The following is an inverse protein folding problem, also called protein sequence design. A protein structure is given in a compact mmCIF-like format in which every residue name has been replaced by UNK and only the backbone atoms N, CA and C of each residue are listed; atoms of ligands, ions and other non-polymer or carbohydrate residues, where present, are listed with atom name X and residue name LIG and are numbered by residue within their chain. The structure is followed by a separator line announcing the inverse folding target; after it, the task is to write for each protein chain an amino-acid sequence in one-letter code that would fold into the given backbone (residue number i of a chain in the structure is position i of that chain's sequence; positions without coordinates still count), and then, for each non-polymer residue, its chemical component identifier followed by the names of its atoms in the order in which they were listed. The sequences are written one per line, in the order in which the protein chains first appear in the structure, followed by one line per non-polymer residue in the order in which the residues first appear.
data_IF_952308088962
#
_entry.id   IF_952308088962
#
_cell.length_a   1.000
_cell.length_b   1.000
_cell.length_c   1.000
_cell.angle_alpha   90.00
_cell.angle_beta   90.00
_cell.angle_gamma   90.00
#
_symmetry.space_group_name_H-M   'P 1'
#
loop_
_entity.id
_entity.type
_entity.pdbx_description
1 polymer ?
#
# COMPACT_ATOMS: atom_id res chain seq x y z
N UNK A 1 -23.74 -28.35 5.73
CA UNK A 1 -22.04 -27.37 6.17
C UNK A 1 -21.38 -26.99 5.16
N UNK A 2 -20.72 -26.08 4.52
CA UNK A 2 -20.34 -26.21 3.39
C UNK A 2 -19.79 -24.71 2.92
N UNK A 3 -19.76 -23.86 3.52
CA UNK A 3 -19.28 -22.65 3.13
C UNK A 3 -17.57 -22.06 3.51
N UNK A 4 -17.06 -22.40 3.97
CA UNK A 4 -15.42 -22.74 4.54
C UNK A 4 -14.57 -21.88 3.55
N UNK A 5 -14.50 -22.50 2.48
CA UNK A 5 -13.57 -21.85 1.40
C UNK A 5 -13.87 -20.65 0.42
N UNK A 6 -15.27 -20.22 0.49
CA UNK A 6 -15.29 -18.67 -0.33
C UNK A 6 -15.10 -17.41 0.87
N UNK A 7 -15.56 -18.20 2.06
CA UNK A 7 -15.19 -17.07 3.19
C UNK A 7 -14.13 -16.62 3.05
N UNK A 8 -13.12 -17.76 3.16
CA UNK A 8 -11.76 -17.65 3.52
C UNK A 8 -10.69 -16.79 2.07
N UNK A 9 -11.62 -16.43 1.22
CA UNK A 9 -10.70 -15.61 0.30
C UNK A 9 -11.66 -14.22 0.24
N UNK A 10 -12.39 -14.20 0.98
CA UNK A 10 -13.09 -12.82 1.08
C UNK A 10 -12.41 -12.26 2.15
N UNK A 11 -12.00 -12.81 3.17
CA UNK A 11 -11.09 -12.39 4.20
C UNK A 11 -9.63 -12.28 3.70
N UNK A 12 -9.05 -12.79 2.73
CA UNK A 12 -7.57 -12.61 2.17
C UNK A 12 -7.64 -11.56 1.88
N UNK A 13 -8.31 -11.15 0.76
CA UNK A 13 -7.97 -9.86 0.05
C UNK A 13 -8.70 -8.34 0.88
N UNK A 14 -9.89 -8.64 2.00
CA UNK A 14 -10.35 -7.55 3.10
C UNK A 14 -8.75 -7.48 3.76
N UNK A 15 -8.03 -8.14 4.43
CA UNK A 15 -7.00 -8.45 5.01
C UNK A 15 -6.33 -7.47 4.95
N UNK A 16 -5.86 -7.92 3.14
CA UNK A 16 -4.71 -6.67 2.36
C UNK A 16 -4.94 -5.67 2.15
N UNK A 17 -6.69 -5.59 1.66
CA UNK A 17 -7.44 -3.95 1.40
C UNK A 17 -6.97 -2.93 3.12
N UNK A 18 -7.16 -3.74 4.09
CA UNK A 18 -7.26 -3.42 5.30
C UNK A 18 -5.37 -2.63 5.74
N UNK A 19 -4.79 -3.57 5.14
CA UNK A 19 -3.53 -3.09 5.64
C UNK A 19 -3.30 -2.16 4.87
N UNK A 20 -3.72 -1.97 3.29
CA UNK A 20 -3.52 -0.87 2.79
C UNK A 20 -3.85 0.58 2.93
N UNK A 21 -5.07 0.64 3.50
CA UNK A 21 -5.90 1.49 4.15
C UNK A 21 -4.98 2.00 5.42
N UNK A 22 -4.47 1.63 6.51
CA UNK A 22 -3.66 1.43 7.91
C UNK A 22 -2.67 1.97 6.97
N UNK A 23 -1.74 1.58 5.96
CA UNK A 23 -0.65 2.10 5.93
C UNK A 23 -0.42 3.59 5.29
N UNK A 24 -1.40 4.01 4.07
CA UNK A 24 -1.46 4.89 3.47
C UNK A 24 -2.12 6.10 4.07
N UNK A 25 -2.84 6.21 5.22
CA UNK A 25 -3.29 6.88 5.92
C UNK A 25 -2.35 7.34 6.79
N UNK A 26 -1.57 6.39 7.46
CA UNK A 26 -0.57 6.52 8.19
C UNK A 26 0.83 7.18 7.19
N UNK A 27 1.41 6.80 6.27
CA UNK A 27 1.96 7.76 5.22
C UNK A 27 1.30 8.96 5.28
N UNK A 28 0.04 9.25 4.72
CA UNK A 28 -0.73 10.70 4.77
C UNK A 28 -0.51 11.28 5.49
N UNK A 29 -0.77 11.07 6.81
CA UNK A 29 -0.76 12.06 8.12
C UNK A 29 1.16 12.33 8.48
N UNK A 30 1.67 11.68 7.97
CA UNK A 30 3.20 11.58 8.38
C UNK A 30 3.63 13.22 7.32
N UNK A 31 3.63 12.77 5.94
CA UNK A 31 3.71 13.34 4.73
C UNK A 31 3.28 14.74 5.28
N UNK A 32 1.88 15.00 5.72
CA UNK A 32 1.11 16.35 5.62
C UNK A 32 1.80 16.63 7.43
N UNK A 33 2.08 16.15 8.14
CA UNK A 33 2.50 16.72 9.46
C UNK A 33 4.28 16.91 9.50
N UNK A 34 5.02 16.32 8.27
CA UNK A 34 6.36 16.82 8.27
C UNK A 34 6.41 18.48 7.48
N UNK A 35 5.90 18.30 6.21
CA UNK A 35 5.75 19.45 5.40
C UNK A 35 4.97 20.64 5.98
N UNK A 36 3.99 20.51 7.49
CA UNK A 36 3.78 21.49 7.91
C UNK A 36 4.52 21.86 9.16
N UNK A 37 5.06 20.79 9.74
CA UNK A 37 6.48 21.19 10.74
C UNK A 37 7.64 21.99 9.99
N UNK A 38 8.56 21.69 8.98
CA UNK A 38 9.42 22.06 7.90
C UNK A 38 9.50 22.87 7.02
N UNK A 39 7.87 23.19 6.72
CA UNK A 39 7.85 23.88 5.54
C UNK A 39 8.33 23.64 3.84
N UNK A 40 8.17 24.70 3.20
CA UNK A 40 8.89 24.16 1.78
C UNK A 40 10.44 23.63 1.48
N UNK A 41 11.13 24.83 2.06
CA UNK A 41 12.60 24.95 1.55
C UNK A 41 12.63 23.15 3.06
N UNK A 42 12.17 22.85 3.82
CA UNK A 42 12.63 22.15 4.89
C UNK A 42 12.15 20.68 5.05
N UNK A 43 11.30 20.33 3.97
CA UNK A 43 10.73 19.37 3.32
C UNK A 43 11.62 17.83 2.97
N UNK A 44 11.59 16.91 3.21
CA UNK A 44 12.48 16.17 2.51
C UNK A 44 11.81 14.92 2.95
N UNK A 45 11.10 14.18 2.25
CA UNK A 45 10.41 12.74 2.07
C UNK A 45 11.60 11.60 2.36
N UNK A 46 10.77 10.70 3.02
CA UNK A 46 11.33 9.27 3.78
C UNK A 46 11.16 7.81 3.37
N UNK A 47 11.41 7.08 3.04
CA UNK A 47 11.12 6.02 2.83
C UNK A 47 10.08 5.15 4.13
N UNK A 48 10.15 5.49 5.00
CA UNK A 48 9.17 4.95 6.04
C UNK A 48 8.98 6.62 7.18
N UNK A 49 7.95 6.06 8.05
CA UNK A 49 7.74 7.19 8.73
C UNK A 49 7.90 6.75 10.34
N UNK A 50 8.52 7.57 11.15
CA UNK A 50 8.36 7.24 12.65
C UNK A 50 7.29 7.90 13.70
N UNK A 51 6.75 7.38 14.76
CA UNK A 51 5.79 8.08 15.56
C UNK A 51 6.57 9.14 16.06
N UNK A 52 6.74 10.00 15.42
CA UNK A 52 7.03 11.53 15.94
C UNK A 52 8.98 11.66 16.49
N UNK A 53 9.43 11.91 17.65
CA UNK A 53 10.29 11.66 18.33
C UNK A 53 10.03 10.50 19.00
N UNK A 54 9.09 9.44 19.33
CA UNK A 54 8.92 8.58 20.05
C UNK A 54 9.83 7.64 19.65
N UNK A 55 10.55 6.50 20.33
CA UNK A 55 11.37 5.33 20.31
C UNK A 55 10.71 4.20 19.58
N UNK A 56 9.49 3.96 19.45
CA UNK A 56 8.91 3.29 18.30
C UNK A 56 8.60 3.29 17.21
N UNK A 57 9.58 2.77 16.14
CA UNK A 57 8.66 2.52 14.98
C UNK A 57 7.79 1.54 14.66
N UNK A 58 6.45 2.70 14.42
CA UNK A 58 5.08 2.07 14.14
C UNK A 58 5.40 1.15 13.00
N UNK A 59 5.66 2.12 11.74
CA UNK A 59 5.72 1.33 10.51
C UNK A 59 6.40 0.14 10.48
N UNK A 60 7.96 -0.06 10.71
CA UNK A 60 8.75 -1.07 10.70
C UNK A 60 7.38 -2.14 11.17
N UNK A 61 7.29 -1.78 12.54
CA UNK A 61 6.92 -2.89 13.79
C UNK A 61 5.77 -3.65 12.79
N UNK A 62 4.45 -2.80 12.21
CA UNK A 62 3.28 -3.06 11.78
C UNK A 62 3.86 -4.16 10.44
N UNK A 63 4.77 -3.64 9.44
CA UNK A 63 5.31 -4.23 8.12
C UNK A 63 5.49 -5.98 8.42
N UNK A 64 6.69 -5.72 10.14
CA UNK A 64 6.94 -7.11 10.08
C UNK A 64 6.02 -8.23 10.85
N UNK A 65 5.13 -7.28 11.72
CA UNK A 65 4.16 -8.13 11.86
C UNK A 65 3.22 -8.87 11.12
N UNK A 66 2.53 -7.83 9.95
CA UNK A 66 1.93 -8.79 9.30
C UNK A 66 2.50 -9.16 7.91
N UNK A 67 3.67 -8.95 7.75
CA UNK A 67 4.75 -9.93 7.13
C UNK A 67 4.96 -11.56 7.80
N UNK A 68 5.17 -11.51 8.96
CA UNK A 68 5.56 -12.67 9.58
C UNK A 68 3.86 -13.47 9.69
N UNK A 69 2.46 -12.79 10.65
CA UNK A 69 1.41 -13.58 11.01
C UNK A 69 0.90 -13.80 9.69
N UNK A 70 0.82 -12.84 8.67
CA UNK A 70 0.10 -13.50 7.38
C UNK A 70 0.71 -14.46 6.78
N UNK A 71 2.43 -14.51 6.15
CA UNK A 71 2.92 -15.28 6.01
C UNK A 71 3.30 -16.57 6.42
N UNK A 72 2.54 -16.94 7.95
CA UNK A 72 2.56 -18.10 8.42
C UNK A 72 1.14 -18.50 8.26
N UNK A 73 0.08 -17.75 8.23
CA UNK A 73 -1.40 -17.93 7.90
C UNK A 73 -1.62 -18.48 6.47
N UNK A 74 -1.09 -18.11 5.17
CA UNK A 74 -0.28 -18.39 3.66
C UNK A 74 -0.12 -19.90 3.77
N UNK A 75 1.50 -20.23 5.01
CA UNK A 75 1.79 -21.20 4.99
C UNK A 75 0.86 -22.53 5.42
N UNK A 76 0.09 -22.02 6.44
CA UNK A 76 -0.93 -23.28 7.28
C UNK A 76 -1.96 -23.68 5.74
N UNK A 77 -2.22 -22.38 5.57
CA UNK A 77 -3.41 -22.17 4.21
C UNK A 77 -3.26 -23.69 3.18
N UNK A 78 -1.69 -23.45 2.74
CA UNK A 78 -0.91 -24.11 1.81
C UNK A 78 -0.38 -25.59 2.03
N UNK A 79 -0.88 -25.81 3.22
CA UNK A 79 -1.01 -27.35 3.56
C UNK A 79 -1.72 -28.58 3.33
N UNK A 80 -1.46 -29.79 2.91
CA UNK A 80 -2.41 -30.38 2.27
C UNK A 80 -2.92 -31.48 3.64
N UNK A 81 -3.90 -32.37 3.57
CA UNK A 81 -4.35 -32.90 4.89
C UNK A 81 -3.11 -33.60 5.64
N UNK A 82 -1.84 -34.16 4.58
CA UNK A 82 -1.01 -35.18 5.24
C UNK A 82 0.17 -33.71 5.48
N UNK A 83 0.06 -32.78 5.59
CA UNK A 83 0.84 -31.76 5.91
C UNK A 83 2.09 -31.21 5.44
N UNK A 84 2.18 -31.33 4.16
CA UNK A 84 2.87 -31.49 3.05
C UNK A 84 2.36 -29.57 2.64
N UNK A 85 3.44 -29.23 2.44
CA UNK A 85 3.31 -27.92 1.59
C UNK A 85 2.84 -27.88 -0.04
N UNK A 86 1.90 -28.14 -0.42
CA UNK A 86 1.83 -27.89 -2.29
C UNK A 86 1.21 -26.74 -3.37
N UNK A 87 0.62 -26.22 -2.14
CA UNK A 87 -0.44 -24.85 -3.42
C UNK A 87 0.90 -23.82 -3.55
N UNK A 88 0.85 -23.88 -4.47
CA UNK A 88 1.67 -22.64 -5.75
C UNK A 88 1.38 -21.20 -4.91
N UNK A 89 -0.03 -21.29 -5.09
CA UNK A 89 -0.25 -19.80 -4.62
C UNK A 89 0.19 -19.61 -3.36
N UNK A 90 -0.62 -20.03 -2.24
CA UNK A 90 0.37 -19.77 -1.09
C UNK A 90 1.81 -19.42 -0.96
N UNK A 91 2.41 -19.92 -2.09
CA UNK A 91 4.05 -19.74 -1.96
C UNK A 91 4.14 -18.29 -2.78
N UNK A 92 3.14 -18.03 -3.04
CA UNK A 92 3.54 -16.47 -3.73
C UNK A 92 3.36 -15.56 -3.00
N UNK A 93 1.97 -16.01 -2.14
CA UNK A 93 1.62 -14.93 -1.11
C UNK A 93 2.88 -14.49 0.14
N UNK A 94 3.57 -15.94 0.76
CA UNK A 94 4.07 -16.24 1.47
C UNK A 94 5.77 -15.04 0.87
N UNK A 95 6.10 -15.03 -0.40
CA UNK A 95 7.09 -14.25 -1.12
C UNK A 95 7.10 -12.87 -0.64
N UNK A 96 5.75 -12.48 -1.09
CA UNK A 96 5.57 -11.12 -0.61
C UNK A 96 5.19 -10.55 0.41
N UNK A 97 4.79 -11.45 1.78
CA UNK A 97 5.19 -11.62 3.13
C UNK A 97 6.72 -11.14 3.25
N UNK A 98 7.32 -12.23 3.02
CA UNK A 98 8.97 -12.21 3.08
C UNK A 98 9.72 -11.02 2.59
N UNK A 99 9.24 -10.49 1.71
CA UNK A 99 10.08 -9.12 1.49
C UNK A 99 9.44 -8.30 1.91
N UNK A 100 7.92 -7.86 2.33
CA UNK A 100 7.55 -6.88 3.41
C UNK A 100 8.21 -7.09 4.89
N UNK A 101 8.69 -8.48 5.26
CA UNK A 101 9.12 -8.17 6.71
C UNK A 101 10.26 -7.86 6.87
N UNK A 102 11.42 -8.22 5.18
CA UNK A 102 12.65 -7.39 4.95
C UNK A 102 12.39 -5.93 5.32
N UNK A 103 11.79 -5.36 4.17
CA UNK A 103 11.49 -3.88 4.23
C UNK A 103 11.10 -3.42 6.05
N UNK A 104 10.76 -4.34 6.68
CA UNK A 104 10.23 -3.53 8.19
C UNK A 104 11.64 -4.26 8.56
N UNK A 105 12.31 -4.60 8.42
CA UNK A 105 13.69 -4.88 9.27
C UNK A 105 14.52 -4.02 8.37
N UNK A 106 14.61 -3.77 7.14
CA UNK A 106 15.95 -2.85 6.49
C UNK A 106 15.33 -1.15 7.54
N UNK A 107 14.07 -0.95 7.48
CA UNK A 107 13.41 0.07 8.52
C UNK A 107 13.76 0.64 10.35
N UNK A 108 13.88 -0.90 10.30
CA UNK A 108 14.21 -0.70 12.09
C UNK A 108 15.73 -0.85 12.16
N UNK A 109 16.98 -1.28 11.12
CA UNK A 109 18.26 -0.77 11.13
C UNK A 109 18.34 0.63 10.80
N UNK A 110 17.61 1.50 9.98
CA UNK A 110 18.03 2.60 9.83
C UNK A 110 17.38 3.46 10.75
N UNK A 111 16.35 3.00 11.30
CA UNK A 111 15.94 3.66 12.80
C UNK A 111 17.06 3.29 14.10
N UNK A 112 17.41 2.52 14.22
CA UNK A 112 18.55 2.05 14.89
C UNK A 112 19.99 2.33 14.78
N UNK A 113 20.17 2.89 13.76
CA UNK A 113 21.45 3.60 12.70
C UNK A 113 22.74 2.51 12.98
N UNK A 114 21.86 1.17 12.74
CA UNK A 114 22.81 -0.04 11.87
C UNK A 114 23.35 0.70 10.88
N UNK A 115 24.17 0.46 10.02
CA UNK A 115 24.71 1.14 8.82
C UNK A 115 24.13 0.77 7.37
N UNK A 116 22.94 1.31 7.24
CA UNK A 116 22.26 1.07 6.24
C UNK A 116 21.86 1.80 5.52
N UNK A 117 22.13 1.88 4.07
CA UNK A 117 21.70 3.05 3.37
C UNK A 117 20.29 3.02 3.22
N UNK A 118 19.98 4.80 3.07
CA UNK A 118 18.51 5.12 3.29
C UNK A 118 17.64 4.10 1.99
N UNK A 119 18.53 4.31 1.21
CA UNK A 119 18.02 4.01 -0.42
C UNK A 119 17.53 2.61 -0.53
N UNK A 120 18.12 1.67 0.81
CA UNK A 120 17.93 0.42 0.67
C UNK A 120 16.22 0.20 1.26
N UNK A 121 15.61 0.58 2.05
CA UNK A 121 14.43 1.34 2.08
C UNK A 121 13.21 1.14 0.89
N UNK A 122 13.69 2.21 0.38
CA UNK A 122 13.04 2.34 -1.27
C UNK A 122 12.94 1.08 -1.80
N UNK A 123 14.46 0.25 -2.28
CA UNK A 123 14.68 -0.85 -2.44
C UNK A 123 13.32 -1.94 -2.16
N UNK A 124 13.83 -2.70 -1.15
CA UNK A 124 12.64 -3.18 -0.11
C UNK A 124 11.28 -2.65 -0.49
N UNK A 125 10.69 -1.74 -0.46
CA UNK A 125 9.63 -1.08 -0.60
C UNK A 125 8.95 -1.12 -2.42
N UNK A 126 10.08 -1.21 -3.42
CA UNK A 126 9.92 -1.36 -4.68
C UNK A 126 9.55 -2.76 -4.81
N UNK A 127 10.36 -4.15 -4.36
CA UNK A 127 10.55 -4.94 -4.67
C UNK A 127 9.42 -5.69 -3.80
N UNK A 128 8.89 -5.09 -2.86
CA UNK A 128 7.19 -5.78 -2.24
C UNK A 128 6.59 -5.44 -3.71
N UNK A 129 6.53 -3.93 -4.16
CA UNK A 129 5.10 -3.99 -5.06
C UNK A 129 5.77 -4.64 -6.36
N UNK A 130 7.08 -5.37 -6.75
CA UNK A 130 7.48 -6.21 -7.88
C UNK A 130 7.15 -7.40 -7.25
N UNK A 131 6.89 -7.91 -6.11
CA UNK A 131 6.86 -8.93 -5.91
C UNK A 131 4.76 -9.56 -5.45
N UNK A 132 4.32 -8.28 -5.56
CA UNK A 132 2.73 -8.02 -5.88
C UNK A 132 2.25 -8.04 -7.03
N UNK A 133 2.99 -7.32 -7.96
CA UNK A 133 2.52 -7.40 -9.11
C UNK A 133 2.76 -8.85 -9.96
N UNK A 134 3.63 -9.25 -9.47
CA UNK A 134 4.21 -10.62 -10.25
C UNK A 134 3.09 -11.64 -9.60
N UNK A 135 2.67 -11.81 -8.08
CA UNK A 135 1.90 -12.04 -7.94
C UNK A 135 0.60 -12.36 -8.08
N UNK A 136 -0.25 -11.07 -8.61
CA UNK A 136 -1.19 -10.85 -9.76
C UNK A 136 -1.01 -11.60 -10.88
N UNK A 137 -0.05 -11.51 -11.21
CA UNK A 137 0.15 -11.60 -13.19
C UNK A 137 -0.29 -13.23 -12.92
N UNK A 138 0.77 -14.08 -11.77
CA UNK A 138 0.87 -15.61 -12.08
C UNK A 138 -0.50 -16.08 -10.89
N UNK A 139 -1.15 -15.28 -10.00
CA UNK A 139 -1.76 -16.14 -9.20
C UNK A 139 -3.03 -16.37 -9.98
N UNK A 140 -3.59 -16.21 -11.26
CA UNK A 140 -4.90 -15.55 -11.90
C UNK A 140 -5.10 -16.98 -13.45
N UNK A 141 -3.90 -17.41 -13.17
CA UNK A 141 -3.89 -18.44 -14.33
C UNK A 141 -5.42 -19.23 -14.50
N UNK A 142 -5.92 -18.97 -15.68
CA UNK A 142 -7.30 -19.61 -16.15
C UNK A 142 -7.62 -20.89 -14.99
N UNK A 143 -6.59 -21.61 -15.06
CA UNK A 143 -6.54 -22.92 -14.40
C UNK A 143 -7.12 -23.18 -12.75
N UNK A 144 -7.38 -21.79 -12.11
CA UNK A 144 -8.21 -21.51 -11.12
C UNK A 144 -9.76 -21.49 -11.28
N UNK A 145 -10.01 -21.20 -12.27
CA UNK A 145 -11.76 -21.40 -12.66
C UNK A 145 -12.20 -19.96 -12.34
N UNK A 146 -11.61 -18.92 -12.08
CA UNK A 146 -11.91 -17.52 -11.88
C UNK A 146 -12.11 -16.80 -13.22
N UNK A 147 -13.28 -16.74 -14.03
CA UNK A 147 -13.81 -16.30 -15.27
C UNK A 147 -12.91 -14.69 -15.51
N UNK A 148 -13.28 -14.63 -16.58
CA UNK A 148 -12.70 -13.34 -17.06
C UNK A 148 -12.33 -11.58 -16.22
N UNK A 149 -13.28 -11.96 -15.31
CA UNK A 149 -13.69 -10.82 -14.39
C UNK A 149 -12.61 -11.02 -13.66
N UNK A 150 -12.33 -12.20 -13.12
CA UNK A 150 -10.99 -12.40 -11.91
C UNK A 150 -9.88 -12.19 -12.63
N UNK A 151 -9.19 -12.37 -13.56
CA UNK A 151 -8.23 -12.06 -14.42
C UNK A 151 -7.96 -10.53 -14.51
N UNK A 152 -9.29 -10.26 -15.25
CA UNK A 152 -9.09 -8.44 -15.39
C UNK A 152 -8.93 -7.50 -13.91
N UNK A 153 -9.64 -7.97 -13.21
CA UNK A 153 -9.80 -7.39 -11.34
C UNK A 153 -8.14 -7.75 -10.93
N UNK A 154 -7.58 -8.49 -10.84
CA UNK A 154 -6.55 -9.02 -10.39
C UNK A 154 -5.57 -8.35 -11.22
N UNK A 155 -5.24 -8.48 -12.94
CA UNK A 155 -4.26 -7.83 -13.52
C UNK A 155 -4.74 -5.90 -13.09
N UNK A 156 -5.69 -5.32 -13.27
CA UNK A 156 -5.97 -4.14 -12.64
C UNK A 156 -5.34 -4.30 -11.34
N UNK A 157 -5.83 -5.03 -10.44
CA UNK A 157 -4.42 -4.97 -9.06
C UNK A 157 -3.09 -4.74 -8.64
N UNK A 158 -3.04 -5.55 -10.09
CA UNK A 158 -1.39 -5.90 -10.84
C UNK A 158 -1.07 -4.39 -10.93
N UNK A 159 -1.36 -3.66 -11.80
CA UNK A 159 -0.80 -2.50 -12.12
C UNK A 159 -0.41 -1.51 -11.22
N UNK A 160 -1.44 -1.33 -10.08
CA UNK A 160 -1.38 -0.22 -9.09
C UNK A 160 0.12 -0.33 -8.31
N UNK A 161 0.62 -1.51 -8.33
CA UNK A 161 1.79 -1.77 -7.07
C UNK A 161 3.32 -1.32 -8.32
N UNK A 162 2.84 -1.47 -9.74
CA UNK A 162 4.15 -1.68 -11.11
C UNK A 162 3.68 0.40 -10.91
N UNK A 163 2.66 0.76 -10.61
CA UNK A 163 3.14 2.24 -11.21
C UNK A 163 3.60 2.82 -9.48
N UNK A 164 2.99 2.37 -8.27
CA UNK A 164 3.57 2.75 -7.00
C UNK A 164 5.02 2.95 -7.23
N UNK A 165 6.13 1.49 -7.93
CA UNK A 165 7.57 1.50 -7.95
C UNK A 165 7.66 2.81 -8.90
N UNK A 166 7.54 3.11 -9.73
CA UNK A 166 7.49 4.48 -10.41
C UNK A 166 7.44 5.77 -9.89
N UNK A 167 5.94 5.47 -8.49
CA UNK A 167 6.32 7.26 -8.04
C UNK A 167 7.13 6.54 -6.36
N UNK A 168 7.59 5.84 -6.35
CA UNK A 168 8.79 5.37 -5.51
C UNK A 168 10.15 5.96 -6.09
N UNK A 169 10.42 5.41 -7.51
CA UNK A 169 11.42 6.10 -7.72
C UNK A 169 11.29 7.69 -8.24
N UNK A 170 10.40 8.08 -8.51
CA UNK A 170 9.95 9.88 -8.37
C UNK A 170 10.69 10.06 -7.03
N UNK A 171 10.54 9.67 -6.21
CA UNK A 171 10.39 10.11 -4.25
C UNK A 171 11.73 10.39 -4.25
N UNK A 172 12.53 9.02 -4.93
CA UNK A 172 14.02 9.27 -4.60
C UNK A 172 15.07 10.53 -5.68
N UNK A 173 14.54 10.72 -6.28
CA UNK A 173 14.50 11.62 -7.59
C UNK A 173 14.34 13.05 -6.72
N UNK A 174 13.40 12.80 -6.69
CA UNK A 174 12.38 14.22 -5.77
C UNK A 174 12.09 14.78 -4.72
N UNK A 175 12.98 14.05 -3.92
CA UNK A 175 12.71 13.93 -2.16
C UNK A 175 12.22 15.33 -1.55
N UNK A 176 11.73 16.30 -2.35
CA UNK A 176 11.62 17.46 -2.01
C UNK A 176 9.92 17.91 -2.50
N UNK A 177 9.71 17.08 -3.09
CA UNK A 177 7.98 17.59 -3.72
C UNK A 177 7.57 16.91 -3.01
N UNK A 178 6.28 17.73 -2.35
CA UNK A 178 5.13 17.23 -1.68
C UNK A 178 4.23 16.53 -2.71
N UNK A 179 4.14 17.00 -3.96
CA UNK A 179 2.74 16.49 -4.64
C UNK A 179 3.19 14.82 -5.24
N UNK A 180 4.94 14.68 -5.39
CA UNK A 180 5.48 13.22 -5.27
C UNK A 180 4.96 12.49 -4.21
N UNK A 181 5.46 13.04 -3.21
CA UNK A 181 5.42 12.34 -1.80
C UNK A 181 3.55 12.23 -1.52
N UNK A 182 2.92 12.53 -1.97
CA UNK A 182 1.33 13.01 -1.97
C UNK A 182 0.87 11.24 -2.74
N UNK A 183 2.24 10.89 -3.44
CA UNK A 183 1.70 10.02 -4.51
C UNK A 183 1.33 8.89 -3.96
N UNK A 184 2.34 8.31 -2.96
CA UNK A 184 2.69 7.21 -2.72
C UNK A 184 0.95 6.45 -1.62
N UNK A 185 0.80 7.53 -0.81
CA UNK A 185 -0.57 7.50 0.11
C UNK A 185 -2.18 7.36 -0.65
N UNK A 186 -1.93 8.30 -1.67
CA UNK A 186 -2.92 8.43 -2.90
C UNK A 186 -3.38 6.15 -3.45
N UNK A 187 -2.07 5.98 -4.26
CA UNK A 187 -2.07 4.62 -4.89
C UNK A 187 -2.01 3.97 -3.74
N UNK A 188 -1.85 3.71 -2.70
CA UNK A 188 -1.96 3.33 -1.49
C UNK A 188 -3.52 2.88 -1.16
N UNK A 189 -4.11 3.92 -1.19
CA UNK A 189 -5.63 3.82 -0.94
C UNK A 189 -6.46 3.50 -1.97
N UNK A 190 -5.93 3.84 -3.15
CA UNK A 190 -6.60 3.03 -4.03
C UNK A 190 -6.62 1.43 -4.26
N UNK A 191 -5.35 1.32 -4.33
CA UNK A 191 -4.74 -0.87 -3.75
C UNK A 191 -5.79 -1.28 -2.85
N UNK A 192 -6.05 -0.07 -1.73
CA UNK A 192 -7.05 -0.89 -0.87
C UNK A 192 -8.34 -1.24 -1.50
N UNK A 193 -8.81 -0.19 -1.78
CA UNK A 193 -10.19 0.11 -2.46
C UNK A 193 -9.95 -0.95 -3.62
N UNK A 194 -9.28 -1.11 -4.36
CA UNK A 194 -9.29 -2.19 -5.14
C UNK A 194 -9.57 -3.79 -4.47
N UNK A 195 -8.63 -4.49 -3.87
CA UNK A 195 -8.97 -5.64 -2.51
C UNK A 195 -10.04 -5.62 -1.98
N UNK A 196 -10.63 -4.17 -1.45
CA UNK A 196 -11.89 -4.57 -0.98
C UNK A 196 -12.81 -4.74 -2.13
N UNK A 197 -12.54 -4.08 -2.58
CA UNK A 197 -14.17 -4.21 -4.36
C UNK A 197 -14.06 -5.87 -4.65
N UNK A 198 -12.71 -6.46 -4.79
CA UNK A 198 -12.08 -7.60 -5.09
C UNK A 198 -12.91 -8.88 -3.97
N UNK A 199 -13.23 -8.47 -2.58
CA UNK A 199 -13.59 -9.43 -1.72
C UNK A 199 -14.92 -9.42 -1.70
N UNK A 200 -15.23 -8.53 -2.38
CA UNK A 200 -16.89 -7.98 -2.50
C UNK A 200 -17.76 -9.01 -3.81
N UNK A 201 -16.75 -7.93 -5.00
CA UNK A 201 -17.42 -8.54 -6.31
C UNK A 201 -17.17 -10.46 -6.49
N UNK A 202 -16.06 -10.79 -6.27
CA UNK A 202 -15.30 -12.03 -7.03
C UNK A 202 -15.98 -13.18 -5.73
N UNK A 203 -16.68 -12.76 -4.73
CA UNK A 203 -16.99 -13.57 -3.70
C UNK A 203 -18.39 -13.57 -2.79
N UNK A 204 -19.01 -12.53 -3.26
CA UNK A 204 -20.36 -11.99 -2.56
C UNK A 204 -21.49 -13.51 -3.07
N UNK A 205 -21.90 -13.85 -1.85
CA UNK A 205 -22.52 -14.96 -1.72
C UNK A 205 -24.17 -14.63 -1.85
N UNK A 206 -24.55 -13.42 -2.63
CA UNK A 206 -25.73 -13.10 -2.89
C UNK A 206 -26.13 -12.91 -4.31
N UNK A 207 -24.91 -12.61 -4.64
CA UNK A 207 -25.39 -12.03 -6.22
C UNK A 207 -23.96 -12.33 -7.22
N UNK A 208 -23.69 -13.62 -7.72
CA UNK A 208 -23.13 -14.11 -8.28
C UNK A 208 -22.42 -13.34 -9.57
N UNK A 209 -21.45 -12.62 -9.33
CA UNK A 209 -20.96 -11.61 -11.06
C UNK A 209 -20.23 -12.50 -11.58
N UNK A 210 -20.58 -11.92 -12.58
CA UNK A 210 -19.77 -12.68 -14.33
C UNK A 210 -19.04 -12.10 -14.77
N UNK A 211 -19.00 -12.37 -16.11
CA UNK A 211 -18.20 -11.68 -17.27
C UNK A 211 -18.97 -10.77 -17.95
N UNK A 212 -20.24 -10.56 -17.63
CA UNK A 212 -21.20 -9.40 -18.14
C UNK A 212 -20.83 -8.00 -17.46
N UNK A 213 -20.52 -8.33 -16.07
CA UNK A 213 -20.21 -7.02 -14.91
C UNK A 213 -18.80 -6.37 -15.34
N UNK A 214 -18.01 -6.91 -16.06
CA UNK A 214 -16.44 -6.23 -16.42
C UNK A 214 -16.65 -5.15 -16.46
N UNK A 215 -17.50 -4.48 -17.27
CA UNK A 215 -17.61 -3.13 -17.38
C UNK A 215 -18.11 -2.16 -16.45
N UNK A 216 -18.89 -2.38 -15.42
CA UNK A 216 -19.27 -1.99 -14.23
C UNK A 216 -17.97 -2.00 -13.45
N UNK A 217 -17.51 -3.60 -13.66
CA UNK A 217 -16.42 -2.65 -12.50
C UNK A 217 -15.20 -1.41 -13.11
N UNK A 218 -14.83 -1.88 -14.35
CA UNK A 218 -14.25 -0.53 -14.70
C UNK A 218 -14.66 0.37 -14.49
N UNK A 219 -15.88 0.83 -14.83
CA UNK A 219 -16.89 2.25 -14.39
C UNK A 219 -16.41 2.48 -12.41
N UNK A 220 -16.60 1.21 -11.82
CA UNK A 220 -16.07 1.79 -10.60
C UNK A 220 -15.13 2.03 -9.95
N UNK A 221 -14.16 1.09 -10.71
CA UNK A 221 -12.60 1.52 -10.38
C UNK A 221 -12.35 2.88 -11.04
N UNK A 222 -12.65 3.18 -11.82
CA UNK A 222 -12.46 4.77 -12.60
C UNK A 222 -12.86 5.60 -11.64
N UNK A 223 -13.79 5.57 -11.09
CA UNK A 223 -14.69 6.17 -9.41
C UNK A 223 -13.46 5.98 -8.60
N UNK A 224 -13.08 5.40 -8.33
CA UNK A 224 -12.16 5.08 -6.87
C UNK A 224 -11.21 5.81 -7.65
N UNK A 225 -10.58 5.64 -8.48
CA UNK A 225 -9.18 6.40 -9.01
C UNK A 225 -9.87 7.75 -8.81
N UNK A 226 -10.52 8.89 -9.60
CA UNK A 226 -11.53 10.17 -9.32
C UNK A 226 -11.26 10.51 -7.90
N UNK A 227 -11.93 9.66 -7.35
CA UNK A 227 -11.88 10.01 -6.12
C UNK A 227 -11.10 9.99 -5.19
N UNK A 228 -10.43 9.28 -5.27
CA UNK A 228 -9.01 9.14 -4.23
C UNK A 228 -7.77 10.27 -4.96
N UNK A 229 -7.95 10.88 -6.14
CA UNK A 229 -6.94 11.67 -6.76
C UNK A 229 -7.39 13.25 -6.34
N UNK A 230 -9.19 13.25 -6.28
CA UNK A 230 -9.67 14.53 -6.20
C UNK A 230 -9.77 14.78 -4.59
N UNK A 231 -9.51 13.95 -3.45
CA UNK A 231 -9.37 13.83 -1.82
C UNK A 231 -8.39 14.34 -1.85
N UNK A 232 -7.07 13.82 -2.46
CA UNK A 232 -5.72 14.07 -2.35
C UNK A 232 -5.28 15.33 -3.22
N UNK A 233 -5.51 15.57 -3.85
CA UNK A 233 -5.42 17.22 -4.22
C UNK A 233 -5.89 18.14 -3.89
N UNK A 234 -7.17 17.49 -3.04
CA UNK A 234 -7.59 19.25 -2.28
C UNK A 234 -6.83 18.75 -1.07
N UNK A 235 -6.75 17.50 -0.44
CA UNK A 235 -6.02 18.10 0.80
C UNK A 235 -4.45 18.50 0.31
N UNK A 236 -3.91 18.16 -0.31
CA UNK A 236 -3.04 18.59 -0.71
C UNK A 236 -2.91 20.74 -0.86
N UNK A 237 -3.90 20.88 -1.85
CA UNK A 237 -4.42 22.15 -2.05
C UNK A 237 -4.61 23.25 -0.47
N UNK A 238 -5.02 22.19 0.27
CA UNK A 238 -5.64 22.79 1.68
C UNK A 238 -4.19 23.25 3.07
N UNK A 239 -3.24 22.00 2.54
CA UNK A 239 -2.02 22.05 3.27
C UNK A 239 -1.01 22.71 2.91
N UNK A 240 -1.29 23.32 1.46
CA UNK A 240 -0.39 24.47 0.85
C UNK A 240 -1.03 25.89 1.48
N UNK A 241 -2.21 26.22 1.23
CA UNK A 241 -3.16 27.21 1.30
C UNK A 241 -2.67 27.65 3.14
N UNK A 242 -2.83 26.64 3.87
CA UNK A 242 -2.75 26.52 5.40
C UNK A 242 -1.29 27.16 5.66
N UNK A 243 0.25 26.36 4.75
CA UNK A 243 1.48 26.85 5.22
C UNK A 243 1.57 28.33 4.61
N UNK A 244 1.07 28.98 3.76
CA UNK A 244 1.35 30.41 3.22
C UNK A 244 0.70 30.97 4.46
N UNK A 245 -0.08 30.68 5.15
CA UNK A 245 -0.98 31.54 5.94
C UNK A 245 -0.36 31.27 7.55
N UNK A 246 1.05 30.79 7.18
CA UNK A 246 1.41 30.24 8.79
C UNK A 246 2.68 31.14 8.77
N UNK A 247 3.09 30.99 7.60
CA UNK A 247 4.77 31.79 6.86
C UNK A 247 4.29 32.97 7.13
N UNK A 248 3.21 33.89 6.73
CA UNK A 248 2.65 35.17 6.83
C UNK A 248 3.00 35.31 8.57
N UNK A 249 1.77 34.78 8.97
CA UNK A 249 1.96 35.11 10.59
C UNK A 249 3.39 34.82 11.63
N UNK A 250 4.33 34.54 11.15
CA UNK A 250 5.54 33.91 11.84
C UNK A 250 6.48 35.12 11.26
N UNK A 251 6.07 35.50 9.67
CA UNK A 251 6.94 36.44 9.06
C UNK A 251 6.83 37.69 9.93
N UNK A 252 7.55 38.05 11.47
CA UNK A 252 7.42 39.07 12.04
C UNK A 252 8.36 39.13 11.33
N UNK A 253 8.74 40.83 10.51
CA UNK A 253 9.49 41.67 10.20
C UNK A 253 10.83 41.28 10.84
N UNK A 254 11.60 41.40 10.95
CA UNK A 254 13.03 41.54 11.85
C UNK A 254 12.77 42.82 12.40
N UNK A 255 12.73 43.06 13.54
CA UNK A 255 13.16 44.32 14.27
C UNK A 255 13.83 45.42 13.66
N UNK A 256 13.44 46.36 13.53
CA UNK A 256 15.07 47.04 12.95
C UNK A 256 15.57 47.73 14.09
N UNK A 257 15.88 47.69 15.11
CA UNK A 257 16.04 47.89 16.69
C UNK A 257 17.29 46.80 17.25
#
# INVERSE_FOLDING_TARGET
MGRTWEDKRIYGHLVVGCFWTMMSLWWLAKILQRWRKMGPEGFRISPFYCAGKSAIPVEPIFKLCIGVFYGYAEYYAGLDPSGNFSATKNAHHMAVCAVLTMSGLVDLGIRWNVVVPEQLSYIFLMAVGLTDGWLMSVHNDVSFGEGRLGTDMHQAAGMDPMIGILFLTCEMLHPRSLAIALLRPIFGLHQAAMFATMSFVLYQPCCPWDDRHVPIFHALNLVCYMLTATLSLTAAVLVHRGSRKLAYKNWKLPSPY
#
